data_IF_481638387903
#
_entry.id   IF_481638387903
#
_cell.length_a   1.000
_cell.length_b   1.000
_cell.length_c   1.000
_cell.angle_alpha   90.00
_cell.angle_beta   90.00
_cell.angle_gamma   90.00
#
_symmetry.space_group_name_H-M   'P 1'
#
loop_
_entity.id
_entity.type
_entity.pdbx_description
1 polymer ?
#
# COMPACT_ATOMS: atom_id res chain seq x y z
N UNK A 1 3.75 5.07 -8.92
CA UNK A 1 5.50 5.74 -9.01
C UNK A 1 4.66 7.01 -8.94
N UNK A 2 4.59 7.68 -10.52
CA UNK A 2 4.24 9.15 -10.71
C UNK A 2 3.54 9.83 -9.04
N UNK A 3 2.48 9.35 -8.71
CA UNK A 3 1.22 10.14 -7.69
C UNK A 3 2.24 10.08 -6.77
N UNK A 4 3.16 9.35 -6.10
CA UNK A 4 3.81 9.27 -4.76
C UNK A 4 4.94 10.37 -4.92
N UNK A 5 6.02 10.72 -6.21
CA UNK A 5 6.80 11.59 -6.42
C UNK A 5 6.11 13.05 -6.43
N UNK A 6 4.34 13.07 -7.00
CA UNK A 6 4.23 14.11 -7.46
C UNK A 6 3.85 14.42 -5.94
N UNK A 7 2.95 13.36 -5.10
CA UNK A 7 2.76 13.75 -2.99
C UNK A 7 4.23 14.27 -3.07
N UNK A 8 4.87 13.73 -2.79
CA UNK A 8 6.48 13.87 -2.30
C UNK A 8 6.33 15.54 -2.44
N UNK A 9 6.73 16.11 -3.60
CA UNK A 9 6.91 17.29 -4.43
C UNK A 9 5.66 18.34 -3.57
N UNK A 10 4.77 18.02 -3.70
CA UNK A 10 3.47 18.84 -3.21
C UNK A 10 3.42 19.14 -1.29
N UNK A 11 3.45 18.21 -0.87
CA UNK A 11 3.45 18.14 0.56
C UNK A 11 4.96 18.18 1.30
N UNK A 12 5.94 18.81 0.44
CA UNK A 12 6.99 19.01 0.85
C UNK A 12 8.22 18.09 0.70
N UNK A 13 9.18 17.98 -0.01
CA UNK A 13 10.61 17.78 -0.60
C UNK A 13 11.03 16.23 0.71
N UNK A 14 10.33 16.68 1.75
CA UNK A 14 11.38 15.81 3.16
C UNK A 14 9.75 14.85 4.05
N UNK A 15 8.52 14.59 2.79
CA UNK A 15 7.49 14.29 3.43
C UNK A 15 7.70 12.58 4.15
N UNK A 16 8.08 12.10 3.40
CA UNK A 16 8.42 10.93 3.44
C UNK A 16 9.77 10.31 3.78
N UNK A 17 10.88 11.65 4.38
CA UNK A 17 11.94 10.79 4.22
C UNK A 17 12.07 10.40 6.08
N UNK A 18 12.73 9.28 5.95
CA UNK A 18 12.91 8.14 6.91
C UNK A 18 11.38 8.10 7.80
N UNK A 19 10.21 8.52 7.00
CA UNK A 19 9.22 8.06 7.39
C UNK A 19 9.24 6.53 8.26
N UNK A 20 8.26 6.03 8.97
CA UNK A 20 8.45 4.73 9.23
C UNK A 20 6.90 4.30 8.71
N UNK A 21 7.01 2.95 7.77
CA UNK A 21 6.17 3.15 6.49
C UNK A 21 5.86 1.80 6.72
N UNK A 22 4.10 1.30 7.02
CA UNK A 22 3.91 0.13 7.11
C UNK A 22 2.88 -0.40 5.90
N UNK A 23 2.99 -1.57 5.25
CA UNK A 23 2.25 -2.01 4.25
C UNK A 23 1.30 -3.40 4.85
N UNK A 24 0.39 -3.09 4.57
CA UNK A 24 -0.97 -4.22 4.98
C UNK A 24 -0.34 -5.98 4.01
N UNK A 25 0.10 -5.16 2.78
CA UNK A 25 0.39 -6.20 2.03
C UNK A 25 1.41 -5.77 0.90
N UNK A 26 2.63 -5.96 0.96
CA UNK A 26 3.46 -5.46 0.26
C UNK A 26 3.67 -5.96 -0.98
N UNK A 27 3.16 -7.04 -1.46
CA UNK A 27 3.18 -8.08 -2.40
C UNK A 27 1.78 -7.16 -3.50
N UNK A 28 0.73 -6.94 -3.00
CA UNK A 28 0.22 -5.96 -3.64
C UNK A 28 0.37 -4.39 -3.71
N UNK A 29 1.39 -4.26 -3.09
CA UNK A 29 1.77 -2.49 -3.01
C UNK A 29 3.16 -2.84 -3.54
N UNK A 30 3.57 -3.37 -4.30
CA UNK A 30 5.14 -3.74 -4.50
C UNK A 30 5.71 -2.44 -5.18
N UNK A 31 4.89 -1.85 -6.35
CA UNK A 31 5.01 -0.37 -6.77
C UNK A 31 5.52 0.82 -6.40
N UNK A 32 4.37 1.37 -4.87
CA UNK A 32 4.44 2.03 -3.65
C UNK A 32 5.72 1.49 -2.98
N UNK A 33 6.10 0.08 -2.79
CA UNK A 33 7.01 0.04 -1.93
C UNK A 33 8.44 0.36 -2.20
N UNK A 34 8.63 0.43 -3.82
CA UNK A 34 9.79 0.81 -4.26
C UNK A 34 9.90 2.49 -3.93
N UNK A 35 8.82 3.14 -5.00
CA UNK A 35 9.25 4.41 -4.81
C UNK A 35 9.10 4.69 -3.27
N UNK A 36 8.56 4.48 -2.32
CA UNK A 36 9.05 4.50 -0.88
C UNK A 36 10.51 4.27 -0.41
N UNK A 37 10.43 3.27 -0.90
CA UNK A 37 12.22 2.79 -0.56
C UNK A 37 13.13 3.68 -0.72
N UNK A 38 13.30 4.99 -1.92
CA UNK A 38 13.93 5.91 -2.54
C UNK A 38 13.83 6.93 -1.39
N UNK A 39 12.91 7.25 -0.28
CA UNK A 39 12.74 8.33 0.63
C UNK A 39 13.00 7.71 1.83
N UNK A 40 12.81 6.25 2.10
CA UNK A 40 13.18 5.70 3.95
C UNK A 40 13.58 4.11 3.59
N UNK A 41 14.17 4.37 4.35
CA UNK A 41 14.48 2.60 4.94
C UNK A 41 13.91 1.99 5.88
N UNK A 42 12.88 2.65 6.38
CA UNK A 42 12.04 1.90 7.60
C UNK A 42 10.91 1.50 6.54
N UNK A 43 10.58 0.61 6.26
CA UNK A 43 9.27 0.09 5.40
C UNK A 43 9.42 -1.44 5.91
N UNK A 44 7.79 -1.80 6.75
CA UNK A 44 7.92 -2.64 7.49
C UNK A 44 6.60 -3.51 6.54
N UNK A 45 6.37 -5.13 6.36
CA UNK A 45 5.61 -5.29 5.83
C UNK A 45 4.73 -6.36 6.49
N UNK A 46 3.43 -6.40 6.08
CA UNK A 46 3.01 -7.86 6.61
C UNK A 46 2.70 -8.79 6.05
N UNK A 47 3.15 -9.35 5.05
CA UNK A 47 2.68 -10.53 4.05
C UNK A 47 3.13 -11.42 4.98
N UNK A 48 3.83 -11.41 5.96
CA UNK A 48 4.29 -13.29 6.62
C UNK A 48 3.17 -13.41 7.31
N UNK A 49 2.89 -12.22 8.20
CA UNK A 49 1.83 -12.33 9.53
C UNK A 49 0.36 -12.42 8.98
N UNK A 50 -0.17 -11.69 7.91
CA UNK A 50 -1.61 -11.18 7.38
C UNK A 50 -2.07 -12.60 6.22
N UNK A 51 -0.99 -12.33 5.02
CA UNK A 51 -0.96 -13.49 4.63
C UNK A 51 -0.45 -15.20 4.25
N UNK A 52 0.45 -15.49 5.58
CA UNK A 52 0.60 -16.99 5.70
C UNK A 52 0.65 -17.17 6.90
N UNK A 53 0.16 -16.07 8.09
CA UNK A 53 -0.03 -17.00 9.47
C UNK A 53 1.19 -16.42 10.09
N UNK A 54 2.11 -16.40 9.62
CA UNK A 54 3.71 -16.36 10.63
C UNK A 54 4.05 -15.50 11.43
N UNK A 55 3.81 -15.36 12.43
CA UNK A 55 4.05 -13.74 13.36
C UNK A 55 5.29 -13.41 13.60
N UNK A 56 5.44 -12.66 12.01
CA UNK A 56 6.74 -11.98 11.78
C UNK A 56 6.78 -11.53 10.40
N UNK A 57 6.83 -9.94 11.18
CA UNK A 57 6.91 -8.91 10.15
C UNK A 57 8.50 -9.03 9.00
N UNK A 58 8.62 -8.61 8.11
CA UNK A 58 9.45 -8.26 6.81
C UNK A 58 10.09 -6.95 6.86
N UNK A 59 10.95 -6.42 7.02
CA UNK A 59 11.95 -5.36 7.38
C UNK A 59 12.94 -5.05 6.05
N UNK A 60 12.17 -4.20 5.75
CA UNK A 60 13.00 -3.80 3.92
C UNK A 60 12.48 -4.44 2.92
N UNK A 61 12.97 -3.47 1.66
CA UNK A 61 12.32 -3.83 0.30
C UNK A 61 12.68 -5.54 0.11
N UNK A 62 14.03 -5.41 0.21
CA UNK A 62 15.00 -6.27 -0.21
C UNK A 62 14.88 -7.84 0.97
N UNK A 63 13.99 -7.53 1.81
CA UNK A 63 14.08 -8.81 2.47
C UNK A 63 12.42 -9.44 1.90
N UNK A 64 12.03 -8.24 1.67
CA UNK A 64 10.30 -8.71 0.93
C UNK A 64 10.48 -9.60 -0.08
N UNK A 65 11.24 -8.76 -1.37
CA UNK A 65 11.70 -9.37 -2.45
C UNK A 65 12.24 -11.08 -2.41
N UNK A 66 13.14 -11.37 -1.49
CA UNK A 66 13.81 -12.82 -0.77
C UNK A 66 12.42 -13.29 -0.14
N UNK A 67 11.83 -12.94 0.67
CA UNK A 67 10.46 -13.53 1.00
C UNK A 67 9.84 -14.07 -0.33
N UNK A 68 8.84 -13.26 -0.95
CA UNK A 68 8.16 -13.69 -1.83
C UNK A 68 8.90 -14.17 -3.01
N UNK A 69 9.96 -14.08 -3.49
CA UNK A 69 11.18 -15.39 -4.17
C UNK A 69 10.82 -16.81 -3.71
N UNK A 70 11.47 -17.01 -2.15
CA UNK A 70 11.38 -18.30 -1.63
C UNK A 70 10.12 -18.73 -1.45
N UNK A 71 8.70 -18.10 -0.80
CA UNK A 71 7.21 -18.65 -0.40
C UNK A 71 7.06 -19.04 -2.29
N UNK A 72 7.09 -18.62 -3.25
CA UNK A 72 7.03 -19.15 -4.65
C UNK A 72 7.28 -20.64 -4.99
N UNK A 73 8.51 -20.97 -4.25
CA UNK A 73 9.47 -22.39 -4.05
C UNK A 73 8.96 -23.62 -3.56
N UNK A 74 8.28 -22.77 -1.84
CA UNK A 74 7.90 -23.39 -0.88
C UNK A 74 6.21 -23.84 -1.71
N UNK A 75 5.51 -22.98 -1.76
CA UNK A 75 3.93 -23.16 -2.32
C UNK A 75 4.42 -24.06 -3.25
N UNK A 76 4.64 -23.75 -4.04
CA UNK A 76 4.90 -25.37 -4.92
C UNK A 76 4.96 -26.74 -4.72
N UNK A 77 5.50 -26.98 -3.16
CA UNK A 77 5.86 -28.23 -2.44
C UNK A 77 4.81 -28.73 -1.20
N UNK A 78 4.10 -27.15 -1.04
CA UNK A 78 3.04 -27.71 0.16
C UNK A 78 1.54 -27.78 -0.49
N UNK A 79 1.09 -28.96 -0.41
CA UNK A 79 -0.08 -28.79 -1.26
C UNK A 79 -1.43 -28.32 0.36
N UNK A 80 -1.68 -27.24 0.43
CA UNK A 80 -2.58 -26.69 1.58
C UNK A 80 -2.13 -25.58 2.54
N UNK A 81 -3.74 -24.83 3.27
CA UNK A 81 -2.83 -23.88 3.92
C UNK A 81 -3.07 -24.79 5.71
N UNK A 82 -1.41 -24.09 5.94
CA UNK A 82 -0.59 -24.51 7.04
C UNK A 82 -1.79 -24.45 7.97
N UNK A 83 -2.02 -25.97 8.86
CA UNK A 83 -2.82 -26.12 9.61
C UNK A 83 -2.01 -25.38 11.41
N UNK A 84 -0.98 -24.71 11.03
CA UNK A 84 -0.49 -24.27 11.97
C UNK A 84 -1.54 -22.45 12.41
N UNK A 85 -1.64 -22.34 11.10
CA UNK A 85 -2.47 -21.08 11.02
C UNK A 85 -3.43 -20.66 11.69
N UNK A 86 -4.44 -21.79 12.05
CA UNK A 86 -5.34 -21.62 12.83
C UNK A 86 -5.83 -21.76 14.27
N UNK A 87 -4.67 -21.61 15.09
CA UNK A 87 -4.17 -21.87 16.41
C UNK A 87 -4.63 -20.16 16.87
N UNK A 88 -5.48 -20.38 18.25
CA UNK A 88 -5.90 -18.94 18.61
C UNK A 88 -4.71 -17.90 19.15
N UNK A 89 -3.86 -19.21 19.67
CA UNK A 89 -2.17 -17.73 19.94
C UNK A 89 -1.64 -17.41 19.06
N UNK A 90 -1.44 -18.46 17.68
CA UNK A 90 -0.60 -17.59 16.97
C UNK A 90 -1.90 -16.65 16.52
N UNK A 91 -2.72 -16.59 16.53
CA UNK A 91 -3.54 -15.03 15.74
C UNK A 91 -3.44 -14.18 16.55
N UNK A 92 -3.68 -14.07 17.78
CA UNK A 92 -3.11 -13.04 18.94
C UNK A 92 -1.95 -12.64 19.05
N UNK A 93 -0.49 -13.42 18.91
CA UNK A 93 0.12 -13.50 18.43
C UNK A 93 0.56 -12.44 17.28
N UNK A 94 0.00 -12.47 16.15
CA UNK A 94 0.25 -11.93 14.56
C UNK A 94 -0.77 -10.51 15.30
N UNK A 95 -1.79 -10.40 15.73
CA UNK A 95 -2.76 -9.24 15.97
C UNK A 95 -1.94 -8.33 16.79
N UNK A 96 -0.80 -8.69 18.01
CA UNK A 96 -0.32 -7.87 18.38
C UNK A 96 1.07 -7.72 17.74
N UNK A 97 2.03 -7.98 16.96
CA UNK A 97 2.79 -7.58 16.83
C UNK A 97 2.42 -6.61 15.36
N UNK A 98 1.77 -6.97 14.53
CA UNK A 98 1.11 -6.23 13.50
C UNK A 98 0.90 -5.12 14.25
N UNK A 99 -0.15 -5.02 15.11
CA UNK A 99 -0.77 -3.54 15.89
C UNK A 99 0.65 -2.70 16.37
N UNK A 100 1.10 -3.16 17.32
CA UNK A 100 2.66 -2.33 17.58
C UNK A 100 3.13 -2.03 16.37
N UNK A 101 3.43 -2.93 15.53
CA UNK A 101 4.30 -2.43 13.55
C UNK A 101 3.14 -1.15 13.38
N UNK A 102 1.74 -1.03 13.62
CA UNK A 102 0.91 0.29 12.73
C UNK A 102 0.84 1.56 14.10
N UNK A 103 0.69 1.41 15.02
CA UNK A 103 0.84 2.18 16.42
C UNK A 103 2.58 3.11 15.79
N UNK A 104 3.89 2.31 15.56
CA UNK A 104 4.86 2.83 15.47
C UNK A 104 4.69 3.39 14.62
N UNK A 105 4.35 3.29 13.62
CA UNK A 105 4.13 4.01 12.08
C UNK A 105 3.68 5.08 12.09
N UNK A 106 4.41 6.04 10.83
CA UNK A 106 3.61 7.54 10.30
C UNK A 106 2.45 7.39 9.63
N UNK A 107 3.14 6.43 8.21
CA UNK A 107 2.50 6.12 6.65
C UNK A 107 2.03 4.61 6.61
N UNK A 108 0.77 4.57 6.53
CA UNK A 108 0.09 3.02 5.97
C UNK A 108 -0.37 2.87 5.16
N UNK A 109 -0.01 1.61 4.40
CA UNK A 109 -0.20 1.58 2.72
C UNK A 109 -0.91 0.28 2.97
N UNK A 110 -2.25 0.58 2.48
CA UNK A 110 -3.44 -0.74 2.62
C UNK A 110 -3.83 -0.86 1.11
N UNK A 111 -4.26 -2.03 0.86
CA UNK A 111 -4.30 -2.29 -0.58
C UNK A 111 -6.12 -2.09 -0.83
N UNK A 112 -6.33 -1.62 -1.72
CA UNK A 112 -7.55 -1.38 -2.16
C UNK A 112 -9.33 -2.64 -2.20
N UNK A 113 -8.19 -3.61 -2.19
CA UNK A 113 -8.83 -5.02 -2.02
C UNK A 113 -8.74 -5.05 -0.16
N UNK A 114 -9.72 -5.40 0.37
CA UNK A 114 -9.86 -5.55 1.70
C UNK A 114 -9.43 -4.35 2.85
N UNK A 115 -9.67 -3.16 2.48
CA UNK A 115 -9.34 -1.79 2.50
C UNK A 115 -10.16 -2.11 4.65
N UNK A 116 -11.55 -2.20 4.50
CA UNK A 116 -11.95 -2.49 5.59
C UNK A 116 -11.12 -3.51 6.56
N UNK A 117 -11.33 -4.79 6.06
CA UNK A 117 -10.81 -5.53 7.08
C UNK A 117 -9.33 -5.60 7.57
N UNK A 118 -8.61 -4.78 6.76
CA UNK A 118 -7.14 -4.40 6.96
C UNK A 118 -7.62 -3.18 8.36
N UNK A 119 -7.98 -2.61 8.21
CA UNK A 119 -8.67 -1.27 9.25
C UNK A 119 -8.99 -1.83 10.61
N UNK A 120 -10.44 -2.55 10.56
CA UNK A 120 -11.41 -2.79 10.87
C UNK A 120 -10.56 -3.03 12.88
N UNK A 121 -9.72 -4.04 12.84
CA UNK A 121 -9.18 -4.40 14.20
C UNK A 121 -8.38 -3.13 14.68
N UNK A 122 -8.73 -1.89 14.45
CA UNK A 122 -7.48 -0.73 15.15
C UNK A 122 -8.66 0.36 15.31
N UNK A 123 -8.44 0.95 16.52
CA UNK A 123 -8.75 1.97 17.29
C UNK A 123 -8.65 3.30 16.87
N UNK A 124 -9.26 4.59 17.20
CA UNK A 124 -9.23 5.86 17.07
C UNK A 124 -7.41 6.13 17.25
N UNK A 125 -6.94 5.50 18.59
CA UNK A 125 -6.36 5.84 19.28
C UNK A 125 -4.70 5.15 18.24
N UNK A 126 -5.16 3.44 17.39
CA UNK A 126 -3.84 3.39 16.87
C UNK A 126 -3.86 4.02 16.00
N UNK A 127 -4.48 4.60 15.24
CA UNK A 127 -4.62 5.62 13.58
C UNK A 127 -4.85 6.81 13.55
N UNK A 128 -4.76 7.63 14.75
CA UNK A 128 -4.99 9.11 14.75
C UNK A 128 -3.47 9.66 14.75
N UNK A 129 -3.33 10.73 14.05
CA UNK A 129 -2.33 11.23 13.21
C UNK A 129 -1.56 10.40 12.24
N UNK A 130 -2.11 9.52 11.26
CA UNK A 130 -1.35 8.97 10.46
C UNK A 130 -1.23 9.19 9.09
N UNK A 131 -0.57 8.81 8.14
CA UNK A 131 -0.66 9.02 6.95
C UNK A 131 -1.66 7.58 6.22
N UNK A 132 -2.66 7.28 5.28
CA UNK A 132 -3.05 6.47 4.92
C UNK A 132 -2.88 6.70 2.92
N UNK A 133 -2.02 5.82 2.90
CA UNK A 133 -1.68 5.67 1.51
C UNK A 133 -2.73 4.80 0.62
N UNK A 134 -3.64 4.63 -0.20
CA UNK A 134 -4.20 4.05 -0.67
C UNK A 134 -5.08 3.85 -2.04
N UNK A 135 -5.80 3.50 -2.96
CA UNK A 135 -6.04 3.34 -4.40
C UNK A 135 -7.46 3.52 -4.44
N UNK A 136 -8.89 4.87 -5.15
CA UNK A 136 -9.97 4.28 -5.38
C UNK A 136 -10.61 4.88 -4.08
N UNK A 137 -10.30 6.51 -3.18
CA UNK A 137 -11.35 6.23 -2.07
C UNK A 137 -12.77 6.85 -2.65
N UNK A 138 -13.75 6.45 -2.19
CA UNK A 138 -14.89 6.66 -2.20
C UNK A 138 -14.98 7.21 -0.34
N UNK A 139 -16.28 8.24 -0.67
CA UNK A 139 -16.47 9.11 0.71
C UNK A 139 -17.05 8.36 1.58
N UNK A 140 -17.01 6.94 1.24
CA UNK A 140 -17.50 5.82 2.81
C UNK A 140 -16.16 5.72 3.02
N UNK A 141 -15.15 5.38 2.56
CA UNK A 141 -13.77 5.48 3.38
C UNK A 141 -13.19 6.37 3.98
N UNK A 142 -13.60 7.74 2.98
CA UNK A 142 -13.18 9.30 3.85
C UNK A 142 -13.50 9.27 5.21
N UNK A 143 -15.12 9.10 5.20
CA UNK A 143 -15.69 9.39 6.84
C UNK A 143 -15.12 8.00 7.50
N UNK A 144 -14.84 6.82 7.08
CA UNK A 144 -14.71 5.87 8.16
C UNK A 144 -13.09 6.32 8.39
N UNK A 145 -12.18 6.74 7.26
CA UNK A 145 -10.94 7.03 7.89
C UNK A 145 -10.70 8.35 9.14
N UNK A 146 -11.72 9.54 8.46
CA UNK A 146 -12.02 10.45 9.47
C UNK A 146 -12.36 10.02 11.16
N UNK A 147 -13.16 8.96 11.13
CA UNK A 147 -13.76 8.19 12.76
C UNK A 147 -12.77 7.79 12.96
N UNK A 148 -11.68 7.22 12.70
CA UNK A 148 -10.64 6.60 13.45
C UNK A 148 -9.06 7.95 13.33
N UNK A 149 -9.49 8.87 12.87
CA UNK A 149 -8.49 9.93 13.22
C UNK A 149 -7.33 9.95 12.38
N UNK A 150 -7.45 9.57 11.25
CA UNK A 150 -6.06 9.88 9.83
C UNK A 150 -6.49 11.64 9.78
N UNK A 151 -4.82 11.64 9.77
CA UNK A 151 -4.92 13.30 9.45
C UNK A 151 -4.72 13.31 8.16
N UNK A 152 -4.10 12.40 6.99
CA UNK A 152 -3.59 12.48 5.65
C UNK A 152 -4.42 11.13 5.04
N UNK A 153 -5.12 11.46 3.76
CA UNK A 153 -5.15 10.51 3.03
C UNK A 153 -4.66 10.52 1.67
N UNK A 154 -3.93 9.65 1.10
CA UNK A 154 -3.05 9.78 -0.34
C UNK A 154 -4.09 8.74 -0.97
N UNK A 155 -4.81 9.28 -1.86
CA UNK A 155 -5.21 8.46 -2.95
C UNK A 155 -4.45 8.87 -4.30
N UNK A 156 -4.10 7.45 -4.57
CA UNK A 156 -2.87 7.14 -5.57
C UNK A 156 -3.64 7.55 -7.15
N UNK A 157 -5.04 6.81 -6.97
CA UNK A 157 -5.79 7.12 -8.32
C UNK A 157 -6.05 8.55 -8.90
N UNK A 158 -5.43 8.97 -9.94
CA UNK A 158 -5.56 10.52 -10.65
C UNK A 158 -7.24 11.17 -10.37
N UNK A 159 -6.85 12.03 -10.02
CA UNK A 159 -8.18 12.85 -9.48
C UNK A 159 -9.55 12.84 -10.34
N UNK A 160 -8.65 13.21 -12.19
CA UNK A 160 -9.93 12.86 -12.91
C UNK A 160 -10.62 11.43 -12.88
N UNK A 161 -10.28 10.31 -12.58
CA UNK A 161 -10.32 8.98 -12.53
C UNK A 161 -10.89 8.65 -11.38
N UNK A 162 -11.55 8.99 -10.50
CA UNK A 162 -11.54 8.96 -9.09
C UNK A 162 -12.74 8.16 -8.80
N UNK A 163 -13.47 8.04 -9.90
CA UNK A 163 -15.11 7.39 -10.25
C UNK A 163 -14.50 5.89 -11.18
N UNK A 164 -13.15 5.30 -11.85
CA UNK A 164 -13.00 4.60 -12.58
C UNK A 164 -12.30 3.60 -11.72
N UNK A 165 -12.93 2.08 -11.61
CA UNK A 165 -12.93 0.85 -10.44
C UNK A 165 -11.05 0.56 -10.98
N UNK A 166 -10.45 0.88 -10.11
CA UNK A 166 -8.66 -0.01 -10.41
C UNK A 166 -8.00 0.62 -10.99
N UNK A 167 -6.67 0.66 -10.54
CA UNK A 167 -5.31 0.87 -11.30
C UNK A 167 -5.21 0.23 -12.82
N UNK A 168 -5.36 -1.16 -12.89
CA UNK A 168 -5.02 -1.70 -14.41
C UNK A 168 -6.17 -1.63 -15.29
N UNK A 169 -7.31 -1.02 -14.65
CA UNK A 169 -8.54 -0.52 -16.40
C UNK A 169 -7.60 0.96 -16.45
N UNK A 170 -7.70 2.20 -15.67
CA UNK A 170 -6.96 3.34 -15.95
C UNK A 170 -5.33 2.78 -17.01
N UNK A 171 -4.56 1.93 -16.65
CA UNK A 171 -3.64 1.31 -17.43
C UNK A 171 -4.20 0.83 -18.72
N UNK A 172 -5.06 -0.04 -19.14
CA UNK A 172 -5.59 -0.40 -19.60
C UNK A 172 -6.14 0.85 -20.82
N UNK A 173 -7.02 1.14 -20.36
CA UNK A 173 -8.02 2.73 -21.14
C UNK A 173 -6.19 3.49 -22.32
N UNK A 174 -5.23 4.00 -20.59
CA UNK A 174 -4.39 4.44 -21.85
C UNK A 174 -3.40 4.00 -22.38
N UNK A 175 -3.14 2.39 -22.29
CA UNK A 175 -2.47 2.05 -23.45
C UNK A 175 -3.39 1.67 -24.51
N UNK A 176 -4.67 1.96 -24.79
CA UNK A 176 -5.42 1.98 -25.77
C UNK A 176 -5.88 2.86 -26.28
N UNK A 177 -5.72 4.01 -25.67
CA UNK A 177 -5.59 5.48 -26.03
C UNK A 177 -4.70 5.79 -26.94
N UNK A 178 -3.77 5.39 -26.43
CA UNK A 178 -2.48 6.23 -27.08
C UNK A 178 -1.87 4.99 -27.78
N UNK A 179 -2.14 3.89 -27.74
CA UNK A 179 -1.12 2.51 -28.67
C UNK A 179 -0.03 2.10 -28.02
N UNK A 180 -0.09 2.00 -27.32
CA UNK A 180 0.90 1.63 -26.37
C UNK A 180 1.10 0.66 -26.31
N UNK A 181 2.03 -0.43 -26.58
CA UNK A 181 2.13 -1.97 -26.71
C UNK A 181 2.79 -2.44 -25.01
N UNK A 182 2.79 -3.20 -24.67
CA UNK A 182 3.39 -3.80 -23.38
C UNK A 182 5.17 -4.25 -23.59
N UNK A 183 5.30 -3.45 -22.88
CA UNK A 183 7.33 -3.49 -22.46
C UNK A 183 7.75 -3.01 -21.34
N UNK A 184 9.22 -2.86 -20.95
CA UNK A 184 9.07 -2.09 -19.80
C UNK A 184 9.85 -0.64 -20.40
N UNK A 185 10.24 -0.29 -21.92
CA UNK A 185 10.35 0.66 -22.41
C UNK A 185 8.91 1.44 -22.36
N UNK A 186 7.76 0.71 -23.07
CA UNK A 186 6.35 1.30 -22.83
C UNK A 186 5.82 1.97 -21.18
N UNK A 187 6.11 1.74 -20.17
CA UNK A 187 6.08 2.17 -18.69
C UNK A 187 6.71 3.31 -18.98
N UNK A 188 8.08 3.70 -19.37
CA UNK A 188 8.40 5.26 -19.43
C UNK A 188 7.22 5.98 -20.11
N UNK A 189 7.33 5.60 -21.57
CA UNK A 189 6.37 6.31 -22.26
C UNK A 189 5.18 6.47 -21.36
N UNK A 190 4.40 5.67 -20.74
CA UNK A 190 2.73 5.76 -20.20
C UNK A 190 3.62 6.96 -18.93
N UNK A 191 4.37 7.35 -18.19
CA UNK A 191 4.63 7.94 -16.99
C UNK A 191 4.59 9.37 -17.71
N UNK A 192 5.14 9.45 -19.10
CA UNK A 192 5.61 10.72 -19.34
C UNK A 192 4.32 11.20 -19.96
N UNK A 193 2.98 10.30 -20.17
CA UNK A 193 1.77 11.04 -20.99
C UNK A 193 1.14 10.78 -19.88
N UNK A 194 1.33 10.44 -18.67
CA UNK A 194 0.41 10.22 -17.27
C UNK A 194 0.88 11.87 -16.78
N UNK A 195 2.38 12.39 -17.26
CA UNK A 195 2.83 14.05 -16.80
C UNK A 195 2.33 14.81 -17.31
N UNK A 196 2.35 14.69 -18.41
CA UNK A 196 2.07 15.59 -19.13
C UNK A 196 0.50 15.92 -19.88
N UNK A 197 -0.59 14.87 -19.22
CA UNK A 197 -2.12 14.92 -18.90
C UNK A 197 -2.08 16.03 -17.04
N UNK A 198 -1.08 15.80 -16.84
CA UNK A 198 -1.50 16.39 -15.26
C UNK A 198 -2.13 15.40 -14.32
N UNK A 199 -1.86 14.03 -14.28
CA UNK A 199 -2.84 13.26 -13.47
C UNK A 199 -2.99 13.64 -12.35
N UNK A 200 -3.11 14.41 -11.53
CA UNK A 200 -2.59 14.57 -10.08
C UNK A 200 -3.43 13.41 -9.38
N UNK A 201 -2.73 12.85 -8.29
CA UNK A 201 -3.41 12.28 -7.17
C UNK A 201 -4.02 13.04 -5.97
N UNK A 202 -4.97 12.58 -5.66
CA UNK A 202 -6.11 13.43 -4.37
C UNK A 202 -5.13 13.58 -3.11
N UNK A 203 -4.70 14.35 -2.42
CA UNK A 203 -4.70 14.58 -1.24
C UNK A 203 -5.85 14.90 -0.34
N UNK A 204 -6.58 14.47 0.50
CA UNK A 204 -7.49 14.40 0.96
C UNK A 204 -7.06 14.58 2.78
N UNK A 205 -7.57 15.48 3.30
CA UNK A 205 -7.30 15.91 4.85
C UNK A 205 -8.90 15.61 5.24
N UNK A 206 -9.26 14.80 6.21
CA UNK A 206 -10.47 14.54 6.38
C UNK A 206 -10.80 14.96 7.65
N UNK A 207 -10.34 16.27 8.23
CA UNK A 207 -10.80 17.15 9.21
C UNK A 207 -12.17 17.38 9.20
#
# INVERSE_FOLDING_TARGET
>A
EWSLRHIQFKLGNNYFNNARVFFFSGRSSRTIARVMAEYSDNLTFADASLENGIPRLIDGLKELERYSGRLRDVLNWVPGKSMLTDSEPVRSMIAHVVRQAVQKSHVLVIPHHGFFKYLDPYTVEDLNGKTVITSTVYDDRIDYLKDKGVDVIIDTTPKLLSNVAGVSVLEAILRVAFDISKGEESDEELLEIISNMQMEPRIIYPS
#
